data_IF_148650877608
#
_entry.id   IF_148650877608
#
_cell.length_a   1.000
_cell.length_b   1.000
_cell.length_c   1.000
_cell.angle_alpha   90.00
_cell.angle_beta   90.00
_cell.angle_gamma   90.00
#
_symmetry.space_group_name_H-M   'P 1'
#
loop_
_entity.id
_entity.type
_entity.pdbx_description
1 polymer ?
#
# COMPACT_ATOMS: atom_id res chain seq x y z
N UNK A 1 25.22 0.68 -1.14
CA UNK A 1 25.64 1.77 0.03
C UNK A 1 24.88 1.27 1.13
N UNK A 2 25.78 1.12 2.19
CA UNK A 2 25.24 0.80 3.45
C UNK A 2 24.61 1.82 4.46
N UNK A 3 24.37 1.87 5.30
CA UNK A 3 23.29 2.22 6.37
C UNK A 3 24.05 3.86 6.29
N UNK A 4 25.08 3.67 6.68
CA UNK A 4 26.07 4.95 7.22
C UNK A 4 26.33 5.89 6.28
N UNK A 5 26.38 5.64 5.21
CA UNK A 5 26.99 6.17 4.04
C UNK A 5 25.72 6.98 3.19
N UNK A 6 23.98 6.28 3.09
CA UNK A 6 23.37 6.37 2.83
C UNK A 6 22.70 7.92 4.39
N UNK A 7 22.79 7.88 5.53
CA UNK A 7 22.96 8.77 6.47
C UNK A 7 23.45 9.95 6.03
N UNK A 8 24.52 10.17 5.83
CA UNK A 8 25.67 10.63 5.62
C UNK A 8 25.22 11.49 4.28
N UNK A 9 24.78 11.23 3.49
CA UNK A 9 24.27 11.65 1.91
C UNK A 9 23.00 12.25 2.58
N UNK A 10 22.36 11.91 3.09
CA UNK A 10 20.79 12.38 3.08
C UNK A 10 20.99 13.94 4.33
N UNK A 11 21.79 13.39 5.53
CA UNK A 11 21.82 14.94 6.27
C UNK A 11 22.80 15.95 5.13
N UNK A 12 23.24 16.03 4.43
CA UNK A 12 24.16 17.18 3.53
C UNK A 12 23.23 17.70 2.44
N UNK A 13 22.20 16.75 2.22
CA UNK A 13 20.85 17.49 1.60
C UNK A 13 19.55 18.70 2.20
N UNK A 14 20.37 18.65 3.57
CA UNK A 14 19.92 19.33 4.54
C UNK A 14 18.62 19.37 4.28
N UNK A 15 17.51 18.61 4.04
CA UNK A 15 16.06 18.01 4.09
C UNK A 15 15.53 18.94 5.02
N UNK A 16 13.99 19.75 5.08
CA UNK A 16 13.04 20.00 5.72
C UNK A 16 12.66 18.83 5.91
N UNK A 17 11.99 17.82 5.68
CA UNK A 17 10.51 17.23 5.19
C UNK A 17 11.48 15.75 4.87
N UNK A 18 11.39 14.76 5.19
CA UNK A 18 11.40 13.40 4.47
C UNK A 18 10.60 12.86 4.45
N UNK A 19 10.15 11.86 3.73
CA UNK A 19 8.79 10.63 2.97
C UNK A 19 9.87 9.96 2.68
N UNK A 20 9.13 8.85 3.80
CA UNK A 20 9.33 7.17 3.75
C UNK A 20 8.48 6.76 3.31
N UNK A 21 8.50 5.70 1.65
CA UNK A 21 7.98 5.45 0.93
C UNK A 21 7.05 3.69 1.37
N UNK A 22 8.22 2.52 1.69
CA UNK A 22 8.46 1.33 2.20
C UNK A 22 7.69 0.65 3.53
N UNK A 23 7.97 1.35 4.40
CA UNK A 23 7.69 0.91 5.67
C UNK A 23 8.60 -0.49 5.71
N UNK A 24 7.42 -1.64 5.96
CA UNK A 24 8.02 -2.91 6.26
C UNK A 24 7.64 -3.79 5.34
N UNK A 25 7.69 -3.20 4.20
CA UNK A 25 7.54 -4.27 2.43
C UNK A 25 8.49 -4.92 2.27
N UNK A 26 8.52 -6.21 1.59
CA UNK A 26 9.47 -6.48 1.71
C UNK A 26 10.46 -5.95 -0.36
N UNK A 27 11.45 -6.96 -0.03
CA UNK A 27 12.22 -6.43 -1.32
C UNK A 27 13.98 -5.54 -0.45
N UNK A 28 13.65 -5.14 0.85
CA UNK A 28 14.36 -4.41 1.47
C UNK A 28 14.03 -2.99 2.16
N UNK A 29 14.20 -2.66 3.33
CA UNK A 29 14.23 -0.82 3.73
C UNK A 29 15.09 -0.71 3.97
N UNK A 30 14.92 0.98 4.62
CA UNK A 30 15.76 1.47 5.29
C UNK A 30 15.24 2.53 6.35
N UNK A 31 14.59 1.54 7.30
CA UNK A 31 13.26 2.00 8.31
C UNK A 31 15.01 2.05 9.50
N UNK A 32 15.88 1.64 9.29
CA UNK A 32 17.39 1.74 10.36
C UNK A 32 17.88 3.20 9.78
N UNK A 33 17.84 3.57 8.37
CA UNK A 33 18.35 4.85 8.08
C UNK A 33 17.74 6.00 9.05
N UNK A 34 16.49 5.43 8.72
CA UNK A 34 15.44 6.91 9.32
C UNK A 34 15.04 6.68 10.86
N UNK A 35 15.51 5.63 11.64
CA UNK A 35 15.84 5.57 13.19
C UNK A 35 16.82 6.38 13.57
N UNK A 36 17.55 6.91 12.80
CA UNK A 36 18.34 7.85 13.23
C UNK A 36 18.34 9.34 13.38
N UNK A 37 16.80 9.82 12.81
CA UNK A 37 16.42 11.16 12.56
C UNK A 37 17.73 11.63 11.37
N UNK A 38 17.15 11.65 9.96
CA UNK A 38 18.15 12.22 8.99
C UNK A 38 17.49 13.58 8.15
N UNK A 39 16.04 13.79 8.65
CA UNK A 39 15.30 15.41 8.26
C UNK A 39 14.69 15.41 10.05
N UNK A 40 14.40 16.91 10.41
CA UNK A 40 13.74 17.58 11.17
C UNK A 40 12.52 17.11 11.39
N UNK A 41 11.76 16.60 10.08
CA UNK A 41 10.20 15.79 9.38
C UNK A 41 10.41 14.63 9.02
N UNK A 42 9.70 13.53 9.62
CA UNK A 42 10.13 12.66 9.57
C UNK A 42 8.70 12.06 8.93
N UNK A 43 7.72 11.38 7.71
CA UNK A 43 6.73 11.20 7.05
C UNK A 43 6.98 9.69 6.52
N UNK A 44 5.65 8.95 7.50
CA UNK A 44 6.08 7.50 6.29
C UNK A 44 4.46 7.67 5.15
N UNK A 45 4.34 7.25 4.17
CA UNK A 45 3.52 7.01 3.38
C UNK A 45 3.23 5.94 2.05
N UNK A 46 2.23 5.56 1.38
CA UNK A 46 2.09 5.05 0.29
C UNK A 46 2.39 3.68 0.44
N UNK A 47 3.84 3.19 0.34
CA UNK A 47 4.42 1.63 0.38
C UNK A 47 3.34 0.34 1.14
N UNK A 48 3.70 1.03 2.68
CA UNK A 48 3.41 0.30 3.90
C UNK A 48 2.40 0.77 4.38
N UNK A 49 0.96 0.24 4.19
CA UNK A 49 -0.41 0.80 4.55
C UNK A 49 -0.94 0.21 6.03
N UNK A 50 0.08 0.58 7.27
CA UNK A 50 0.19 0.79 8.57
C UNK A 50 1.47 1.54 9.21
N UNK A 51 1.45 1.30 10.24
CA UNK A 51 1.99 2.05 11.23
C UNK A 51 3.45 1.42 11.00
N UNK A 52 4.80 2.48 10.91
CA UNK A 52 5.98 2.41 11.17
C UNK A 52 6.57 2.21 12.83
N UNK A 53 5.60 2.50 13.86
CA UNK A 53 5.86 2.89 15.31
C UNK A 53 7.33 2.87 15.68
N UNK A 54 7.82 3.78 14.61
CA UNK A 54 9.05 4.35 14.72
C UNK A 54 9.09 5.76 15.48
N UNK A 55 9.64 5.91 16.87
CA UNK A 55 9.75 7.21 17.11
C UNK A 55 10.49 8.29 16.44
N UNK A 56 11.19 7.91 15.45
CA UNK A 56 11.83 8.82 14.56
C UNK A 56 10.90 9.83 13.42
N UNK A 57 9.75 8.56 13.39
CA UNK A 57 9.23 9.34 12.06
C UNK A 57 7.57 9.79 12.92
N UNK A 58 7.61 11.39 12.44
CA UNK A 58 6.48 11.95 13.30
C UNK A 58 5.17 11.99 12.68
N UNK A 59 4.88 12.06 11.42
CA UNK A 59 3.97 11.90 10.77
C UNK A 59 3.55 10.65 9.31
N UNK A 60 2.19 10.43 9.47
CA UNK A 60 1.84 9.40 8.48
C UNK A 60 0.63 10.17 7.86
N UNK A 61 0.84 9.94 6.51
CA UNK A 61 0.02 10.75 5.23
C UNK A 61 -1.26 9.31 5.04
N UNK A 62 -2.33 10.02 5.19
CA UNK A 62 -3.64 9.11 4.74
C UNK A 62 -4.89 9.69 4.18
N UNK A 63 -6.10 8.97 4.30
CA UNK A 63 -7.15 9.26 3.88
C UNK A 63 -8.25 9.22 4.84
N UNK A 64 -9.60 9.63 4.30
CA UNK A 64 -10.70 9.46 5.57
C UNK A 64 -11.25 7.84 5.36
N UNK A 65 -10.65 7.79 4.29
CA UNK A 65 -11.50 6.07 3.75
C UNK A 65 -10.78 5.07 4.30
N UNK A 66 -9.03 5.10 4.33
CA UNK A 66 -8.46 4.22 4.65
C UNK A 66 -8.22 4.20 6.07
N UNK A 67 -8.13 5.55 6.56
CA UNK A 67 -8.08 5.53 8.33
C UNK A 67 -9.46 6.49 8.58
N UNK A 68 -10.41 6.26 9.07
CA UNK A 68 -11.61 7.17 9.26
C UNK A 68 -11.15 7.60 10.53
N UNK A 69 -11.47 9.09 10.92
CA UNK A 69 -11.17 9.92 12.14
C UNK A 69 -12.06 9.33 13.04
N UNK A 70 -11.20 8.64 14.23
CA UNK A 70 -11.89 8.28 15.39
C UNK A 70 -11.66 6.70 15.06
N UNK A 71 -11.56 6.07 14.30
CA UNK A 71 -11.17 4.40 14.14
C UNK A 71 -9.92 3.84 14.05
N UNK A 72 -8.35 4.56 13.92
CA UNK A 72 -7.69 3.95 13.68
C UNK A 72 -6.55 4.51 14.40
N UNK A 73 -6.81 5.61 14.57
CA UNK A 73 -5.22 6.85 15.14
C UNK A 73 -4.72 5.89 16.11
N UNK A 74 -5.40 5.55 17.49
CA UNK A 74 -4.76 4.74 18.28
C UNK A 74 -3.75 3.59 17.93
N UNK A 75 -3.95 3.07 17.18
CA UNK A 75 -3.30 2.27 16.14
C UNK A 75 -1.74 2.39 15.86
N UNK A 76 -1.40 3.70 15.58
CA UNK A 76 -0.44 4.50 14.66
C UNK A 76 0.41 5.16 15.94
N UNK A 77 2.12 4.50 15.66
CA UNK A 77 2.98 4.93 16.34
C UNK A 77 3.12 7.14 15.89
N UNK A 78 2.46 6.94 14.69
CA UNK A 78 2.85 8.71 13.75
C UNK A 78 1.73 9.76 14.62
N UNK A 79 1.20 10.90 14.21
CA UNK A 79 0.37 11.14 14.13
C UNK A 79 0.15 11.23 12.66
N UNK A 80 -1.48 10.92 12.31
CA UNK A 80 -2.03 10.61 11.30
C UNK A 80 -2.46 12.07 10.47
N UNK A 81 -1.90 12.50 9.25
CA UNK A 81 -2.68 13.45 8.30
C UNK A 81 -3.26 12.99 7.43
N UNK A 82 -4.67 13.42 7.47
CA UNK A 82 -5.60 13.00 6.31
C UNK A 82 -5.19 14.72 5.56
N UNK A 83 -5.08 13.89 3.95
CA UNK A 83 -5.08 14.33 2.71
C UNK A 83 -6.50 14.72 2.41
N UNK A 84 -7.41 15.57 1.67
CA UNK A 84 -8.46 15.80 1.45
C UNK A 84 -8.96 15.09 0.35
N UNK A 85 -8.34 14.54 -0.15
CA UNK A 85 -8.46 13.42 -1.16
C UNK A 85 -7.99 11.76 -0.95
N UNK A 86 -8.62 10.80 -1.48
CA UNK A 86 -8.06 9.99 -1.68
C UNK A 86 -6.36 9.29 -1.33
N UNK A 87 -5.40 9.03 -0.67
CA UNK A 87 -4.56 9.19 -0.29
C UNK A 87 -3.42 8.54 -1.85
N UNK A 88 -4.15 7.85 -2.45
CA UNK A 88 -3.59 7.14 -3.52
C UNK A 88 -4.08 8.16 -4.82
N UNK A 89 -2.97 8.44 -5.68
CA UNK A 89 -2.91 9.64 -6.83
C UNK A 89 -2.77 8.47 -7.81
N UNK A 90 -3.93 8.31 -8.54
CA UNK A 90 -3.87 7.66 -9.57
C UNK A 90 -4.13 7.97 -10.91
N UNK A 91 -3.82 7.82 -12.44
CA UNK A 91 -4.01 8.49 -13.89
C UNK A 91 -3.97 7.11 -14.29
N UNK A 92 -4.79 6.79 -15.38
CA UNK A 92 -5.32 6.03 -16.15
C UNK A 92 -3.95 6.45 -17.00
N UNK A 93 -3.21 4.87 -17.44
CA UNK A 93 -1.92 4.84 -18.68
C UNK A 93 -3.36 5.14 -19.55
N UNK A 94 -2.22 4.92 -20.97
CA UNK A 94 -2.98 5.27 -22.52
C UNK A 94 -2.72 4.08 -22.88
N UNK A 95 -2.11 3.18 -22.61
CA UNK A 95 -1.55 1.77 -23.13
C UNK A 95 -3.30 0.93 -23.02
N UNK A 96 -4.27 1.16 -22.26
CA UNK A 96 -5.31 0.31 -21.82
C UNK A 96 -6.21 1.18 -23.49
N UNK A 97 -5.80 0.52 -24.66
CA UNK A 97 -6.51 0.42 -25.87
C UNK A 97 -6.44 -1.14 -25.93
N UNK A 98 -7.62 -1.38 -27.02
CA UNK A 98 -8.42 -2.73 -27.47
C UNK A 98 -8.51 -4.08 -26.40
N UNK A 99 -8.62 -4.06 -25.38
CA UNK A 99 -8.88 -5.12 -24.64
C UNK A 99 -10.66 -5.78 -24.90
N UNK A 100 -10.07 -6.71 -24.92
CA UNK A 100 -10.84 -7.53 -26.17
C UNK A 100 -11.68 -9.20 -25.24
N UNK A 101 -12.19 -8.99 -24.33
CA UNK A 101 -12.53 -10.12 -23.73
C UNK A 101 -13.62 -10.87 -24.47
N UNK A 102 -13.53 -12.47 -24.07
CA UNK A 102 -13.71 -13.49 -24.87
C UNK A 102 -15.05 -13.73 -24.34
N UNK A 103 -16.34 -13.13 -24.54
CA UNK A 103 -17.42 -13.88 -23.77
C UNK A 103 -17.46 -15.51 -24.36
N UNK A 104 -17.93 -16.05 -23.07
CA UNK A 104 -18.17 -18.10 -22.93
C UNK A 104 -19.27 -17.91 -22.35
N UNK A 105 -20.43 -17.20 -22.69
CA UNK A 105 -21.87 -17.41 -22.20
C UNK A 105 -21.90 -16.88 -20.41
N UNK A 106 -21.01 -16.31 -19.77
CA UNK A 106 -21.16 -16.77 -18.38
C UNK A 106 -20.19 -15.52 -18.29
N UNK A 107 -20.15 -14.71 -16.84
CA UNK A 107 -19.43 -13.52 -16.05
C UNK A 107 -17.95 -14.24 -15.76
N UNK A 108 -16.79 -13.03 -16.09
CA UNK A 108 -15.64 -13.55 -15.89
C UNK A 108 -15.13 -12.96 -14.81
N UNK A 109 -14.88 -13.27 -13.82
CA UNK A 109 -14.49 -13.21 -12.66
C UNK A 109 -12.80 -12.87 -12.65
N UNK A 110 -12.21 -11.74 -12.25
CA UNK A 110 -11.17 -11.57 -12.49
C UNK A 110 -10.30 -11.18 -10.40
N UNK A 111 -9.35 -12.22 -10.25
CA UNK A 111 -9.04 -11.65 -8.75
C UNK A 111 -7.27 -11.86 -9.04
N UNK A 112 -6.75 -10.53 -9.26
CA UNK A 112 -5.27 -10.10 -9.72
C UNK A 112 -4.48 -9.51 -8.84
N UNK A 113 -5.07 -10.41 -7.24
CA UNK A 113 -4.00 -9.95 -6.03
C UNK A 113 -3.11 -11.08 -6.11
N UNK A 114 -2.19 -10.42 -4.96
CA UNK A 114 -0.82 -11.53 -4.54
C UNK A 114 -1.55 -12.11 -3.88
N UNK A 115 -1.22 -13.42 -4.46
CA UNK A 115 -1.63 -14.65 -3.41
C UNK A 115 -1.65 -14.78 -1.89
N UNK A 116 -0.84 -14.34 -1.30
CA UNK A 116 -0.75 -13.42 -0.01
C UNK A 116 -1.64 -13.16 0.86
N UNK A 117 -3.06 -12.45 -0.12
CA UNK A 117 -4.20 -11.90 0.24
C UNK A 117 -5.17 -12.85 -0.02
N UNK A 118 -5.41 -13.86 -0.27
CA UNK A 118 -6.23 -14.80 -0.73
C UNK A 118 -6.34 -15.81 0.42
N UNK A 119 -7.14 -14.79 1.24
CA UNK A 119 -6.99 -15.87 2.78
C UNK A 119 -8.09 -16.98 2.50
N UNK A 120 -8.56 -17.59 3.78
CA UNK A 120 -9.53 -18.69 4.17
C UNK A 120 -11.08 -17.95 3.49
N UNK A 121 -10.90 -16.91 4.41
CA UNK A 121 -12.44 -16.21 3.95
C UNK A 121 -12.58 -16.18 2.66
N UNK A 122 -11.55 -15.34 1.95
CA UNK A 122 -12.03 -14.72 0.88
C UNK A 122 -11.94 -16.01 -0.27
N UNK A 123 -11.75 -17.33 -0.34
CA UNK A 123 -11.81 -18.71 -0.95
C UNK A 123 -13.00 -19.08 -0.82
N UNK A 124 -13.35 -19.09 0.90
CA UNK A 124 -14.82 -19.70 1.04
C UNK A 124 -16.06 -18.29 -0.01
N UNK A 125 -15.91 -17.69 -0.22
CA UNK A 125 -16.88 -16.84 -0.53
C UNK A 125 -16.86 -16.74 -1.96
N UNK A 126 -15.53 -16.82 -2.85
CA UNK A 126 -15.31 -17.35 -4.19
C UNK A 126 -16.03 -18.46 -4.60
N UNK A 127 -15.77 -19.61 -3.48
CA UNK A 127 -16.45 -20.72 -3.89
C UNK A 127 -18.26 -20.66 -3.63
N UNK A 128 -18.73 -19.55 -2.80
CA UNK A 128 -20.07 -19.65 -2.80
C UNK A 128 -20.44 -18.62 -3.87
N UNK A 129 -19.54 -18.21 -4.55
CA UNK A 129 -20.33 -17.37 -5.79
C UNK A 129 -20.58 -17.89 -6.99
N UNK A 130 -19.40 -19.18 -7.12
CA UNK A 130 -19.30 -20.01 -8.05
C UNK A 130 -20.41 -21.01 -7.78
N UNK A 131 -20.74 -21.65 -6.80
CA UNK A 131 -21.89 -22.14 -6.68
C UNK A 131 -23.11 -21.54 -6.89
N UNK A 132 -23.42 -20.12 -6.83
CA UNK A 132 -24.72 -19.48 -7.16
C UNK A 132 -24.35 -19.06 -8.22
N UNK A 133 -23.78 -18.86 -9.32
CA UNK A 133 -23.51 -18.53 -10.53
C UNK A 133 -22.54 -19.40 -11.23
N UNK A 134 -22.86 -20.90 -11.73
CA UNK A 134 -22.54 -22.18 -12.04
C UNK A 134 -21.94 -22.34 -13.40
N UNK A 135 -22.38 -20.68 -14.11
CA UNK A 135 -21.91 -20.27 -15.59
C UNK A 135 -21.00 -19.29 -15.42
N UNK A 136 -20.42 -19.35 -14.61
CA UNK A 136 -18.94 -17.85 -13.88
C UNK A 136 -17.42 -18.64 -14.01
N UNK A 137 -16.73 -17.99 -14.44
CA UNK A 137 -15.36 -18.18 -14.62
C UNK A 137 -14.72 -17.54 -13.45
N UNK A 138 -13.49 -17.72 -13.13
CA UNK A 138 -12.55 -16.96 -12.40
C UNK A 138 -11.40 -16.97 -12.76
N UNK A 139 -10.42 -16.62 -12.99
CA UNK A 139 -9.03 -15.96 -13.43
C UNK A 139 -8.40 -15.55 -12.28
N UNK A 140 -6.95 -16.20 -11.40
CA UNK A 140 -6.58 -15.79 -10.94
C UNK A 140 -5.23 -15.06 -11.01
N UNK A 141 -4.69 -14.54 -10.76
CA UNK A 141 -3.42 -13.71 -11.20
C UNK A 141 -2.19 -14.83 -11.23
N UNK A 142 -2.03 -15.63 -11.26
CA UNK A 142 -1.15 -16.63 -11.40
C UNK A 142 -1.91 -17.84 -12.00
N UNK A 143 -2.76 -17.91 -12.66
CA UNK A 143 -3.46 -19.04 -13.42
C UNK A 143 -4.08 -18.86 -14.42
#
# INVERSE_FOLDING_TARGET
MNDDAVVETIRSHELDIMVELGGYTGGGNRLRVLSRRVAPIQVSFLGYPNSTALPTIDYHFTDRFADPPGMTQSLYGEQLVWLDHAQLAWRPYDEVKNVSVESRGGPLLGVFNNVAKISPSALRAYAEIMRRVPEARMILKYG
#
